data_IF_672920134886
#
_entry.id   IF_672920134886
#
_cell.length_a   1.000
_cell.length_b   1.000
_cell.length_c   1.000
_cell.angle_alpha   90.00
_cell.angle_beta   90.00
_cell.angle_gamma   90.00
#
_symmetry.space_group_name_H-M   'P 1'
#
loop_
_entity.id
_entity.type
_entity.pdbx_description
1 polymer ?
#
# COMPACT_ATOMS: atom_id res chain seq x y z
N UNK A 1 8.89 6.51 18.61
CA UNK A 1 9.01 5.39 18.51
C UNK A 1 9.21 4.20 17.61
N UNK A 2 8.70 2.96 17.83
CA UNK A 2 8.99 2.24 16.91
C UNK A 2 7.87 0.53 17.30
N UNK A 3 8.05 0.02 16.01
CA UNK A 3 7.17 -1.60 15.54
C UNK A 3 7.75 -2.36 14.95
N UNK A 4 8.11 -2.85 15.89
CA UNK A 4 8.81 -4.60 14.76
C UNK A 4 7.84 -5.70 14.57
N UNK A 5 8.45 -6.77 14.05
CA UNK A 5 7.80 -7.69 13.13
C UNK A 5 7.13 -8.97 14.71
N UNK A 6 7.87 -8.41 15.59
CA UNK A 6 7.54 -9.20 16.66
C UNK A 6 6.22 -8.75 17.31
N UNK A 7 5.87 -7.23 17.24
CA UNK A 7 4.95 -6.67 17.69
C UNK A 7 3.68 -7.01 16.87
N UNK A 8 3.94 -7.18 15.43
CA UNK A 8 2.44 -7.54 14.43
C UNK A 8 2.53 -8.89 15.25
N UNK A 9 3.70 -10.16 14.99
CA UNK A 9 3.18 -11.58 15.39
C UNK A 9 2.49 -11.68 16.71
N UNK A 10 2.71 -10.78 17.92
CA UNK A 10 2.08 -10.56 19.16
C UNK A 10 0.72 -10.02 19.36
N UNK A 11 0.26 -9.13 18.00
CA UNK A 11 -0.95 -8.58 17.65
C UNK A 11 -1.57 -9.13 16.79
N UNK A 12 -0.95 -9.92 16.30
CA UNK A 12 -2.10 -10.25 14.79
C UNK A 12 -2.64 -11.87 15.14
N UNK A 13 -1.34 -12.78 15.26
CA UNK A 13 -1.28 -14.03 15.27
C UNK A 13 -2.30 -14.66 16.90
N UNK A 14 -3.67 -13.90 16.91
CA UNK A 14 -4.57 -14.74 17.94
C UNK A 14 -5.48 -15.37 17.31
N UNK A 15 -5.92 -15.50 15.97
CA UNK A 15 -6.38 -16.51 15.29
C UNK A 15 -5.89 -17.63 14.80
N UNK A 16 -6.62 -18.68 14.13
CA UNK A 16 -5.84 -19.75 13.72
C UNK A 16 -5.37 -19.52 12.53
N UNK A 17 -6.54 -18.56 11.99
CA UNK A 17 -6.59 -18.48 10.36
C UNK A 17 -5.23 -17.60 10.49
N UNK A 18 -4.62 -16.70 11.15
CA UNK A 18 -4.13 -15.20 11.05
C UNK A 18 -2.97 -16.58 11.26
N UNK A 19 -2.59 -17.03 12.02
CA UNK A 19 -1.79 -18.10 12.21
C UNK A 19 -1.28 -18.87 11.07
N UNK A 20 -1.83 -19.58 10.44
CA UNK A 20 -1.68 -19.79 9.09
C UNK A 20 -1.22 -19.08 7.68
N UNK A 21 -1.79 -18.14 8.15
CA UNK A 21 -1.57 -17.27 6.74
C UNK A 21 0.05 -16.30 6.78
N UNK A 22 0.28 -16.12 8.04
CA UNK A 22 1.44 -15.60 8.69
C UNK A 22 2.56 -17.14 8.36
N UNK A 23 2.19 -18.14 8.66
CA UNK A 23 2.80 -19.51 8.63
C UNK A 23 3.40 -19.92 7.24
N UNK A 24 2.42 -19.89 6.60
CA UNK A 24 1.97 -19.61 4.97
C UNK A 24 3.13 -18.81 4.19
N UNK A 25 2.93 -17.84 4.65
CA UNK A 25 3.97 -16.47 3.93
C UNK A 25 5.38 -17.01 5.06
N UNK A 26 5.73 -17.24 5.75
CA UNK A 26 7.18 -17.35 6.40
C UNK A 26 7.55 -18.78 6.05
N UNK A 27 7.39 -19.88 5.31
CA UNK A 27 7.98 -20.91 5.43
C UNK A 27 8.10 -20.87 3.77
N UNK A 28 7.29 -20.20 2.82
CA UNK A 28 7.47 -19.96 1.70
C UNK A 28 8.60 -20.43 0.98
N UNK A 29 9.40 -21.62 0.09
CA UNK A 29 10.71 -21.60 -0.17
C UNK A 29 10.77 -20.58 -0.91
N UNK A 30 9.85 -19.67 -2.07
CA UNK A 30 10.63 -19.20 -2.68
C UNK A 30 10.98 -18.13 -2.13
N UNK A 31 10.17 -17.30 -0.94
CA UNK A 31 10.33 -15.77 -0.37
C UNK A 31 11.48 -15.69 0.23
N UNK A 32 11.97 -17.09 1.14
CA UNK A 32 13.05 -17.41 1.80
C UNK A 32 14.60 -17.51 1.49
N UNK A 33 14.35 -18.26 -0.38
CA UNK A 33 15.42 -18.25 -0.72
C UNK A 33 15.90 -16.86 -1.40
N UNK A 34 14.55 -16.07 -1.73
CA UNK A 34 14.84 -14.75 -2.01
C UNK A 34 15.20 -13.78 -1.05
N UNK A 35 15.36 -13.97 0.65
CA UNK A 35 15.57 -13.20 1.22
C UNK A 35 14.46 -12.65 2.23
N UNK A 36 13.52 -12.65 1.42
CA UNK A 36 12.22 -11.67 1.77
C UNK A 36 11.94 -11.77 3.52
N UNK A 37 11.57 -12.96 3.91
CA UNK A 37 11.34 -13.35 5.18
C UNK A 37 12.10 -12.99 6.56
N UNK A 38 13.99 -13.42 6.23
CA UNK A 38 14.82 -12.30 6.64
C UNK A 38 14.44 -11.18 7.03
N UNK A 39 14.63 -10.33 6.24
CA UNK A 39 14.64 -8.89 5.43
C UNK A 39 13.27 -7.73 6.45
N UNK A 40 12.12 -8.92 6.03
CA UNK A 40 10.75 -8.35 6.78
C UNK A 40 10.56 -8.82 8.04
N UNK A 41 11.39 -9.89 8.95
CA UNK A 41 11.17 -10.31 9.99
C UNK A 41 12.09 -9.24 11.11
N UNK A 42 13.32 -8.95 10.16
CA UNK A 42 14.25 -7.66 10.98
C UNK A 42 14.09 -6.62 10.51
N UNK A 43 12.77 -6.37 10.02
CA UNK A 43 12.33 -4.57 9.65
C UNK A 43 11.85 -3.88 11.10
N UNK A 44 11.95 -2.98 11.22
CA UNK A 44 11.76 -1.95 12.38
C UNK A 44 10.77 -0.99 12.20
N UNK A 45 9.64 -0.42 11.92
CA UNK A 45 9.13 0.67 11.47
C UNK A 45 10.02 1.92 12.45
N UNK A 46 10.35 3.13 11.88
CA UNK A 46 10.45 4.04 12.86
C UNK A 46 10.08 5.36 12.07
N UNK A 47 10.65 5.48 10.67
CA UNK A 47 10.89 6.69 10.37
C UNK A 47 9.58 7.39 10.03
N UNK A 48 8.30 7.11 9.67
CA UNK A 48 7.05 7.36 9.88
C UNK A 48 6.38 7.69 10.69
N UNK A 49 7.02 7.33 12.23
CA UNK A 49 6.69 8.42 13.74
C UNK A 49 7.18 9.82 13.41
N UNK A 50 8.38 10.15 13.37
CA UNK A 50 8.62 11.02 13.39
C UNK A 50 8.29 12.15 12.31
N UNK A 51 7.69 11.83 11.39
CA UNK A 51 6.94 12.41 10.31
C UNK A 51 5.98 13.11 10.55
N UNK A 52 5.59 14.13 9.92
CA UNK A 52 4.44 14.91 9.68
C UNK A 52 3.21 15.21 8.90
N UNK A 53 2.13 15.66 8.68
CA UNK A 53 1.30 15.89 7.54
C UNK A 53 2.39 17.01 6.13
N UNK A 54 3.09 18.14 7.22
CA UNK A 54 3.88 18.72 6.24
C UNK A 54 5.31 17.83 5.76
N UNK A 55 5.24 16.94 5.72
CA UNK A 55 6.41 15.92 5.18
C UNK A 55 5.92 15.67 3.99
N UNK A 56 4.60 15.14 3.74
CA UNK A 56 3.79 14.73 2.69
C UNK A 56 3.45 15.61 1.56
N UNK A 57 3.09 17.03 2.16
CA UNK A 57 2.34 18.33 1.33
C UNK A 57 4.17 18.85 0.59
N UNK A 58 5.12 18.64 1.41
CA UNK A 58 6.21 18.75 1.23
C UNK A 58 6.81 17.85 -0.46
N UNK A 59 6.41 16.31 -0.07
CA UNK A 59 6.31 15.34 -1.29
C UNK A 59 5.44 15.50 -2.39
N UNK A 60 4.31 15.95 -2.05
CA UNK A 60 3.71 15.99 -3.19
C UNK A 60 3.82 17.55 -3.78
N UNK A 61 4.70 18.40 -3.68
CA UNK A 61 5.41 19.31 -4.19
C UNK A 61 6.60 19.05 -4.91
N UNK A 62 7.32 18.49 -4.52
CA UNK A 62 8.65 17.77 -5.21
C UNK A 62 8.63 16.26 -6.06
N UNK A 63 7.84 15.61 -6.08
CA UNK A 63 8.05 15.07 -6.58
C UNK A 63 7.16 14.18 -8.08
N UNK A 64 8.13 13.47 -8.54
CA UNK A 64 7.25 12.97 -10.26
C UNK A 64 6.90 11.87 -10.24
N UNK A 65 5.58 12.15 -10.94
CA UNK A 65 4.58 10.93 -10.74
C UNK A 65 4.88 9.91 -11.77
N UNK A 66 4.92 8.68 -11.00
CA UNK A 66 5.41 7.45 -11.47
C UNK A 66 4.13 7.27 -13.20
N UNK A 67 3.54 7.59 -12.97
CA UNK A 67 2.49 7.01 -14.18
C UNK A 67 2.84 7.52 -15.50
N UNK A 68 3.70 8.48 -15.53
CA UNK A 68 4.35 9.27 -16.96
C UNK A 68 2.80 9.57 -17.73
N UNK A 69 3.24 9.41 -18.84
CA UNK A 69 2.05 10.16 -20.13
C UNK A 69 1.07 8.95 -20.32
N UNK A 70 1.28 7.76 -19.91
CA UNK A 70 0.33 6.11 -20.53
C UNK A 70 -1.31 6.71 -19.71
N UNK A 71 -2.13 6.55 -20.68
CA UNK A 71 -3.66 6.37 -20.26
C UNK A 71 -3.57 5.01 -19.47
N UNK A 72 -4.26 4.71 -18.81
CA UNK A 72 -5.17 3.31 -18.38
C UNK A 72 -5.21 2.48 -19.40
N UNK A 73 -6.08 3.02 -19.99
CA UNK A 73 -6.71 2.38 -21.23
C UNK A 73 -5.54 1.90 -22.48
N UNK A 74 -4.48 1.92 -22.17
CA UNK A 74 -3.51 1.76 -23.66
C UNK A 74 -2.64 0.79 -22.61
N UNK A 75 -2.77 0.57 -21.76
CA UNK A 75 -2.10 -0.91 -20.85
C UNK A 75 -3.28 -1.83 -20.13
N UNK A 76 -4.05 -1.71 -20.06
CA UNK A 76 -5.33 -2.39 -18.92
C UNK A 76 -5.39 -3.44 -19.67
N UNK A 77 -5.18 -3.79 -21.19
CA UNK A 77 -5.51 -5.38 -21.46
C UNK A 77 -4.06 -5.88 -21.51
N UNK A 78 -2.99 -5.63 -20.57
CA UNK A 78 -1.57 -5.99 -20.30
C UNK A 78 -1.58 -6.60 -19.13
N UNK A 79 -1.90 -8.05 -18.96
CA UNK A 79 -2.48 -9.02 -18.45
C UNK A 79 -0.93 -8.93 -17.33
N UNK A 80 -0.27 -9.07 -17.61
CA UNK A 80 1.52 -9.55 -17.23
C UNK A 80 1.81 -8.55 -16.29
N UNK A 81 1.26 -7.18 -16.28
CA UNK A 81 1.69 -6.05 -15.27
C UNK A 81 0.63 -5.98 -14.14
N UNK A 82 -0.47 -6.02 -14.40
CA UNK A 82 -1.68 -6.35 -13.81
C UNK A 82 -1.65 -7.24 -12.55
N UNK A 83 -1.05 -8.23 -12.90
CA UNK A 83 -1.01 -9.74 -12.24
C UNK A 83 -0.12 -10.27 -11.76
N UNK A 84 1.49 -8.90 -12.26
CA UNK A 84 2.79 -9.07 -11.14
C UNK A 84 2.19 -8.99 -10.14
N UNK A 85 3.09 -9.98 -9.26
CA UNK A 85 3.04 -10.54 -7.98
C UNK A 85 4.59 -10.42 -7.39
N UNK A 86 5.62 -9.99 -7.22
CA UNK A 86 7.13 -10.00 -6.94
C UNK A 86 6.91 -10.36 -5.42
N UNK A 87 7.96 -11.28 -5.52
CA UNK A 87 8.36 -11.63 -4.26
C UNK A 87 8.27 -10.77 -2.91
N UNK A 88 9.17 -9.73 -3.13
CA UNK A 88 9.36 -8.69 -2.50
C UNK A 88 8.25 -7.53 -2.70
N UNK A 89 7.02 -7.42 -2.09
CA UNK A 89 5.99 -6.64 -2.34
C UNK A 89 6.70 -5.47 -2.35
N UNK A 90 5.68 -4.73 -3.26
CA UNK A 90 6.02 -2.72 -3.69
C UNK A 90 6.13 -2.02 -2.58
N UNK A 91 5.36 -2.48 -1.36
CA UNK A 91 5.37 -1.92 -0.18
C UNK A 91 6.37 -2.59 0.74
N UNK A 92 7.17 -3.24 0.58
CA UNK A 92 8.44 -3.84 1.49
C UNK A 92 9.09 -3.22 1.17
N UNK A 93 9.48 -2.62 -0.24
CA UNK A 93 10.19 -1.73 -0.93
C UNK A 93 10.25 -0.65 -0.50
N UNK A 94 8.70 0.12 -0.40
CA UNK A 94 8.86 1.31 0.15
C UNK A 94 9.20 1.54 1.56
N UNK A 95 9.08 0.49 2.54
CA UNK A 95 8.81 0.90 4.16
C UNK A 95 10.37 0.93 3.94
N UNK A 96 11.23 -0.66 3.54
CA UNK A 96 12.82 -0.15 3.99
C UNK A 96 13.36 1.08 3.08
N UNK A 97 13.05 1.68 2.07
CA UNK A 97 13.61 2.63 1.70
C UNK A 97 13.08 3.69 2.49
N UNK A 98 12.10 4.23 3.18
CA UNK A 98 11.74 4.95 4.29
C UNK A 98 12.43 4.66 4.97
N UNK A 99 12.59 3.55 6.04
CA UNK A 99 13.73 3.84 7.21
C UNK A 99 14.71 4.35 6.56
N UNK A 100 15.47 4.19 5.41
CA UNK A 100 16.83 4.38 5.07
C UNK A 100 17.05 6.02 5.01
N UNK A 101 15.90 6.74 4.53
CA UNK A 101 15.49 8.23 4.19
C UNK A 101 15.52 8.93 5.39
N UNK A 102 14.99 8.11 6.70
CA UNK A 102 14.05 8.87 7.70
C UNK A 102 12.85 9.21 6.69
N UNK A 103 12.13 9.12 5.87
CA UNK A 103 10.70 9.94 5.56
C UNK A 103 10.58 9.17 4.48
N UNK A 104 9.00 9.07 4.02
CA UNK A 104 8.72 8.75 2.91
C UNK A 104 9.40 8.94 1.35
N UNK A 105 9.84 8.16 0.88
CA UNK A 105 10.67 8.37 -0.41
C UNK A 105 9.64 9.14 -1.58
N UNK A 106 10.89 10.16 -2.56
CA UNK A 106 10.20 10.25 -3.32
C UNK A 106 10.26 9.19 -4.47
N UNK A 107 9.41 9.63 -5.85
CA UNK A 107 9.15 8.25 -6.95
C UNK A 107 10.68 8.54 -7.12
N UNK A 108 11.35 9.56 -7.82
CA UNK A 108 12.97 9.07 -8.35
C UNK A 108 13.69 8.62 -7.20
N UNK A 109 13.68 8.81 -6.12
CA UNK A 109 14.45 7.83 -5.35
C UNK A 109 14.27 6.49 -5.25
N UNK A 110 13.15 6.07 -5.23
CA UNK A 110 12.66 4.38 -5.45
C UNK A 110 12.63 4.56 -6.89
N UNK A 111 12.72 4.51 -7.59
CA UNK A 111 13.72 4.26 -8.71
C UNK A 111 15.17 4.38 -8.99
N UNK A 112 15.76 5.27 -8.39
CA UNK A 112 16.82 5.06 -7.65
C UNK A 112 17.52 3.48 -7.23
N UNK A 113 17.12 4.05 -5.75
CA UNK A 113 17.25 2.54 -5.15
C UNK A 113 16.70 1.46 -5.88
N UNK A 114 15.57 1.05 -6.65
CA UNK A 114 15.49 -0.35 -7.24
C UNK A 114 16.02 -0.62 -8.12
N UNK A 115 16.35 0.10 -9.05
CA UNK A 115 17.32 0.19 -10.40
C UNK A 115 18.55 0.79 -10.09
N UNK A 116 19.07 1.29 -9.80
CA UNK A 116 20.38 1.90 -9.67
C UNK A 116 21.21 1.39 -8.45
N UNK A 117 20.74 0.74 -7.55
CA UNK A 117 21.53 -0.33 -6.11
C UNK A 117 21.68 -1.37 -6.64
N UNK A 118 22.84 -2.21 -6.20
CA UNK A 118 22.82 -3.81 -6.05
C UNK A 118 21.64 -4.57 -5.49
N UNK A 119 21.06 -3.69 -4.44
CA UNK A 119 20.84 -4.20 -3.24
C UNK A 119 18.68 -4.32 -4.21
N UNK A 120 18.57 -3.01 -4.05
CA UNK A 120 17.50 -2.87 -5.24
C UNK A 120 16.66 -3.55 -6.28
N UNK A 121 18.54 -4.28 -6.86
CA UNK A 121 18.15 -5.13 -8.05
C UNK A 121 18.42 -6.70 -7.84
N UNK A 122 18.86 -7.24 -6.55
CA UNK A 122 18.44 -7.93 -5.79
C UNK A 122 17.12 -8.63 -5.41
N UNK A 123 16.70 -7.52 -4.48
CA UNK A 123 15.06 -7.59 -4.18
C UNK A 123 14.54 -7.78 -5.36
N UNK A 124 13.92 -6.69 -6.24
CA UNK A 124 13.14 -6.52 -6.82
C UNK A 124 13.62 -5.97 -8.91
N UNK A 125 14.82 -5.79 -9.18
CA UNK A 125 15.10 -4.87 -10.38
C UNK A 125 15.56 -5.58 -11.28
N UNK A 126 15.93 -6.99 -10.77
CA UNK A 126 16.08 -8.25 -12.13
C UNK A 126 14.36 -8.83 -12.91
N UNK A 127 13.82 -9.24 -11.58
CA UNK A 127 12.31 -9.28 -11.55
C UNK A 127 11.73 -8.94 -12.77
N UNK A 128 11.78 -7.52 -12.28
CA UNK A 128 11.16 -6.38 -13.09
C UNK A 128 11.53 -6.09 -14.56
N UNK A 129 12.98 -6.88 -15.15
CA UNK A 129 13.70 -6.72 -16.05
C UNK A 129 13.26 -8.13 -16.91
N UNK A 130 13.09 -8.75 -15.92
CA UNK A 130 12.26 -10.43 -16.43
C UNK A 130 11.00 -10.01 -17.63
N UNK A 131 9.66 -9.52 -16.34
CA UNK A 131 9.09 -9.32 -16.96
C UNK A 131 8.81 -8.09 -18.13
N UNK A 132 9.54 -7.02 -18.19
CA UNK A 132 9.70 -6.03 -18.92
C UNK A 132 9.33 -6.36 -20.06
N UNK A 133 10.91 -7.47 -20.47
CA UNK A 133 10.97 -8.64 -21.67
C UNK A 133 9.83 -9.20 -21.77
N UNK A 134 9.70 -10.00 -21.77
CA UNK A 134 8.16 -10.53 -21.87
C UNK A 134 6.63 -9.85 -22.46
N UNK A 135 6.79 -8.44 -21.47
CA UNK A 135 5.55 -7.58 -22.06
C UNK A 135 6.14 -7.32 -23.69
N UNK A 136 7.10 -6.95 -23.56
CA UNK A 136 7.85 -6.50 -24.70
C UNK A 136 7.77 -7.35 -26.38
N UNK A 137 8.12 -8.28 -26.10
CA UNK A 137 7.81 -9.75 -26.75
C UNK A 137 6.26 -9.68 -27.08
N UNK A 138 5.19 -9.80 -25.72
CA UNK A 138 4.06 -9.81 -26.08
C UNK A 138 2.87 -8.65 -27.12
N UNK A 139 3.73 -7.07 -26.75
CA UNK A 139 3.39 -6.00 -27.26
C UNK A 139 3.70 -5.77 -29.07
N UNK A 140 4.94 -6.19 -28.78
CA UNK A 140 6.08 -5.92 -30.73
C UNK A 140 4.75 -6.95 -31.46
N UNK A 141 4.85 -8.28 -30.79
CA UNK A 141 3.20 -9.45 -31.97
C UNK A 141 2.44 -9.08 -31.77
N UNK A 142 1.86 -8.19 -30.78
CA UNK A 142 0.14 -7.85 -30.97
C UNK A 142 0.24 -6.82 -31.83
N UNK A 143 0.98 -5.70 -31.76
CA UNK A 143 1.08 -4.35 -32.94
C UNK A 143 1.61 -4.57 -34.23
N UNK A 144 2.28 -5.82 -34.34
CA UNK A 144 2.66 -6.13 -35.49
C UNK A 144 1.73 -6.50 -36.40
N UNK A 145 1.02 -7.48 -35.89
CA UNK A 145 -0.33 -8.29 -35.97
C UNK A 145 -1.88 -7.49 -36.65
N UNK A 146 -1.99 -6.56 -35.69
CA UNK A 146 -3.21 -5.47 -35.84
C UNK A 146 -2.31 -4.17 -36.62
N UNK A 147 -1.18 -3.89 -36.72
CA UNK A 147 -1.10 -2.77 -37.17
C UNK A 147 0.58 -3.09 -38.23
N UNK A 148 0.35 -3.87 -38.95
CA UNK A 148 1.80 -4.32 -39.74
C UNK A 148 2.29 -3.18 -40.90
N UNK A 149 1.68 -2.02 -40.73
CA UNK A 149 2.70 -0.91 -41.39
C UNK A 149 2.87 0.29 -40.89
N UNK A 150 2.73 0.07 -39.31
CA UNK A 150 2.90 0.92 -37.97
C UNK A 150 4.58 1.05 -38.48
N UNK A 151 5.39 2.43 -38.54
CA UNK A 151 6.55 2.44 -38.08
C UNK A 151 7.28 2.29 -36.57
N UNK A 152 8.40 1.48 -36.80
CA UNK A 152 8.92 1.14 -35.10
C UNK A 152 7.99 0.79 -34.67
N UNK A 153 7.38 -0.23 -34.46
CA UNK A 153 6.61 -0.89 -33.74
C UNK A 153 7.37 -1.72 -32.07
N UNK A 154 8.83 -1.38 -31.94
CA UNK A 154 9.69 -1.75 -31.14
C UNK A 154 9.47 -0.68 -30.60
N UNK A 155 10.03 0.22 -30.68
CA UNK A 155 9.82 1.55 -29.48
C UNK A 155 8.32 1.52 -28.85
N UNK A 156 7.03 1.44 -29.56
CA UNK A 156 5.63 1.75 -28.78
C UNK A 156 5.97 0.00 -27.84
N UNK A 157 6.00 -1.32 -28.33
CA UNK A 157 6.16 -2.01 -27.64
C UNK A 157 7.20 -1.80 -26.52
N UNK A 158 8.29 -1.33 -26.47
CA UNK A 158 9.39 -1.11 -25.33
C UNK A 158 8.54 0.37 -24.36
N UNK A 159 7.87 1.06 -24.90
CA UNK A 159 6.87 2.26 -24.16
C UNK A 159 6.07 1.89 -23.69
N UNK A 160 4.99 0.99 -23.88
CA UNK A 160 4.01 -0.24 -23.18
C UNK A 160 4.54 -0.96 -21.69
N UNK A 161 6.18 -1.92 -22.50
CA UNK A 161 6.31 -2.42 -21.02
C UNK A 161 6.79 -2.03 -20.14
N UNK A 162 7.83 -0.75 -20.42
CA UNK A 162 8.49 -0.20 -19.37
C UNK A 162 7.14 0.26 -18.43
N UNK A 163 6.27 1.41 -19.50
CA UNK A 163 5.07 1.74 -18.60
C UNK A 163 3.64 1.45 -17.98
N UNK A 164 3.50 0.00 -18.56
CA UNK A 164 2.80 -0.56 -17.47
C UNK A 164 3.22 -0.96 -16.24
N UNK A 165 4.90 -1.65 -16.58
CA UNK A 165 4.86 -2.11 -15.14
C UNK A 165 5.47 -0.67 -13.78
N UNK A 166 5.47 0.53 -14.60
CA UNK A 166 5.93 1.89 -13.65
C UNK A 166 4.12 2.52 -13.27
N UNK A 167 2.93 2.18 -14.12
CA UNK A 167 1.90 1.86 -14.12
C UNK A 167 1.50 1.06 -12.48
N UNK A 168 1.51 -0.12 -12.68
CA UNK A 168 1.72 -1.17 -11.75
C UNK A 168 1.94 -0.75 -10.20
N UNK A 169 3.32 -0.54 -10.59
CA UNK A 169 4.33 0.20 -9.26
C UNK A 169 3.81 1.28 -8.80
N UNK A 170 3.71 1.97 -9.47
CA UNK A 170 3.01 3.53 -9.26
C UNK A 170 1.74 3.62 -8.46
N UNK A 171 0.74 2.56 -8.98
CA UNK A 171 -0.20 2.98 -7.50
C UNK A 171 -0.17 2.03 -6.99
N UNK A 172 0.71 1.04 -6.22
CA UNK A 172 1.26 0.71 -5.09
C UNK A 172 1.49 1.78 -4.50
N UNK A 173 2.88 2.35 -5.05
CA UNK A 173 2.88 3.77 -4.80
C UNK A 173 2.38 5.08 -4.28
N UNK A 174 1.41 4.89 -4.66
CA UNK A 174 0.13 5.85 -4.39
C UNK A 174 -0.88 5.68 -2.98
N UNK A 175 -0.72 4.23 -3.30
CA UNK A 175 -1.53 3.52 -2.06
C UNK A 175 -0.51 3.80 -0.85
N UNK A 176 0.55 3.36 -0.78
CA UNK A 176 1.66 3.45 0.18
C UNK A 176 1.80 5.05 0.84
N UNK A 177 1.77 6.01 0.19
CA UNK A 177 1.60 7.31 0.29
C UNK A 177 0.71 7.89 0.92
N UNK A 178 -0.48 7.86 0.65
CA UNK A 178 -1.93 7.67 1.07
C UNK A 178 -1.96 7.17 2.79
N UNK A 179 -1.57 5.78 2.44
CA UNK A 179 -1.72 4.58 4.03
C UNK A 179 -1.03 5.81 5.01
N UNK A 180 0.23 5.56 4.73
CA UNK A 180 1.52 6.74 5.82
C UNK A 180 0.91 7.80 6.29
N UNK A 181 0.14 8.68 4.88
CA UNK A 181 -0.15 10.12 5.70
C UNK A 181 -1.21 9.98 6.24
N UNK A 182 -2.31 8.87 6.45
CA UNK A 182 -3.46 8.63 7.06
C UNK A 182 -2.79 8.82 8.36
N UNK A 183 -1.62 7.48 8.65
CA UNK A 183 -1.45 7.12 10.04
C UNK A 183 -0.66 8.46 10.57
N UNK A 184 0.05 8.90 10.10
CA UNK A 184 0.77 10.43 10.51
C UNK A 184 -0.50 11.46 10.76
N UNK A 185 -1.42 11.58 9.76
CA UNK A 185 -2.46 12.83 10.32
C UNK A 185 -3.14 12.22 11.54
N UNK A 186 -3.48 11.37 11.67
CA UNK A 186 -4.30 10.68 12.59
C UNK A 186 -2.92 10.66 14.15
N UNK A 187 -2.06 10.50 14.04
CA UNK A 187 -1.01 10.58 15.06
C UNK A 187 -0.67 11.80 15.51
N UNK A 188 -0.43 13.08 14.40
CA UNK A 188 -0.77 14.50 14.99
C UNK A 188 -2.00 14.91 15.86
N UNK A 189 -3.14 14.03 15.50
CA UNK A 189 -4.04 14.19 16.84
C UNK A 189 -4.26 13.32 17.84
N UNK A 190 -2.87 12.95 18.51
CA UNK A 190 -2.45 11.99 19.36
C UNK A 190 -2.73 10.92 19.76
N UNK A 191 -3.05 10.51 18.36
CA UNK A 191 -3.48 8.50 18.49
C UNK A 191 -1.87 7.84 18.29
N UNK A 192 -1.79 6.87 18.41
CA UNK A 192 -0.88 6.10 19.13
C UNK A 192 -1.18 4.89 17.57
N UNK A 193 -0.99 5.18 16.31
CA UNK A 193 -1.28 4.69 15.28
C UNK A 193 0.03 3.84 14.77
N UNK A 194 0.03 2.60 14.85
CA UNK A 194 0.96 1.83 14.80
C UNK A 194 0.78 0.73 13.03
N UNK A 195 2.15 0.87 12.26
CA UNK A 195 2.20 0.13 10.91
C UNK A 195 3.34 -0.34 10.70
N UNK A 196 3.18 -1.41 9.98
CA UNK A 196 4.63 -1.97 9.97
C UNK A 196 3.64 -2.92 8.54
N UNK A 197 5.14 -3.38 7.46
CA UNK A 197 4.98 -3.91 6.32
C UNK A 197 4.31 -5.47 6.25
N UNK A 198 4.94 -5.95 7.29
CA UNK A 198 4.17 -6.90 7.82
C UNK A 198 2.24 -6.95 8.13
N UNK A 199 2.03 -5.97 8.39
CA UNK A 199 0.82 -6.27 8.98
C UNK A 199 -0.11 -5.43 8.07
N UNK A 200 0.76 -4.89 6.71
CA UNK A 200 -0.08 -4.33 5.74
C UNK A 200 -0.20 -5.60 4.96
N UNK A 201 1.01 -6.14 4.81
CA UNK A 201 1.13 -7.75 3.63
C UNK A 201 0.46 -8.83 3.85
N UNK A 202 0.27 -9.13 5.12
CA UNK A 202 0.04 -10.63 5.73
C UNK A 202 -2.00 -10.00 6.25
N UNK A 203 -1.84 -9.23 6.93
CA UNK A 203 -3.44 -8.82 7.92
C UNK A 203 -4.16 -7.78 6.74
N UNK A 204 -3.75 -6.90 6.01
CA UNK A 204 -4.22 -6.09 5.38
C UNK A 204 -4.31 -4.64 6.42
N UNK A 205 -3.94 -4.51 7.34
CA UNK A 205 -4.02 -3.43 8.07
C UNK A 205 -3.20 -2.42 7.76
N UNK A 206 -3.90 -1.64 7.42
CA UNK A 206 -2.68 -0.20 6.99
C UNK A 206 -2.50 0.59 7.99
N UNK A 207 -2.79 0.50 9.01
CA UNK A 207 -2.34 0.58 10.32
C UNK A 207 -3.52 0.29 11.30
N UNK A 208 -2.85 0.23 13.16
CA UNK A 208 -3.70 -0.33 14.24
C UNK A 208 -3.75 0.67 15.73
N UNK A 209 -4.33 0.77 16.66
CA UNK A 209 -4.48 1.47 17.66
C UNK A 209 -4.86 0.19 18.61
N UNK A 210 -3.83 -0.46 19.41
CA UNK A 210 -4.56 -1.26 20.57
C UNK A 210 -5.30 -2.71 19.39
N UNK A 211 -6.37 -2.80 19.50
CA UNK A 211 -7.78 -3.99 19.27
C UNK A 211 -8.33 -3.35 18.17
N UNK A 212 -7.94 -1.75 17.69
CA UNK A 212 -8.66 -1.33 16.49
C UNK A 212 -7.68 -1.36 15.12
N UNK A 213 -8.18 -1.86 14.11
CA UNK A 213 -8.10 -2.25 12.77
C UNK A 213 -8.22 -1.40 12.32
N UNK A 214 -7.49 0.05 11.15
CA UNK A 214 -7.29 0.73 10.41
C UNK A 214 -6.70 0.28 8.61
N UNK A 215 -8.36 0.22 8.05
CA UNK A 215 -8.18 0.10 6.36
C UNK A 215 -7.95 1.49 5.59
N UNK A 216 -7.86 1.86 4.95
CA UNK A 216 -7.97 3.09 3.94
C UNK A 216 -8.39 2.28 2.32
N UNK A 217 -9.68 2.62 2.21
CA UNK A 217 -10.13 1.91 1.20
C UNK A 217 -10.92 3.19 0.11
N UNK A 218 -10.10 3.29 -1.04
CA UNK A 218 -10.29 3.91 -2.15
C UNK A 218 -12.08 2.93 -3.15
N UNK A 219 -12.86 3.55 -3.26
CA UNK A 219 -14.12 3.72 -4.23
C UNK A 219 -13.17 3.00 -5.58
N UNK A 220 -13.77 2.31 -6.09
CA UNK A 220 -13.18 1.85 -7.40
C UNK A 220 -14.85 1.23 -8.18
N UNK A 221 -15.41 2.03 -9.08
CA UNK A 221 -16.83 1.50 -9.55
C UNK A 221 -16.43 0.13 -10.19
N UNK A 222 -15.56 -0.01 -10.97
CA UNK A 222 -15.37 -1.46 -11.57
C UNK A 222 -15.35 -2.63 -11.15
N UNK A 223 -14.70 -2.05 -9.51
CA UNK A 223 -14.78 -3.53 -8.67
C UNK A 223 -15.70 -3.23 -7.37
N UNK A 224 -15.93 -2.89 -7.05
CA UNK A 224 -16.81 -2.19 -5.93
C UNK A 224 -18.25 -1.18 -6.29
N UNK A 225 -19.15 -1.49 -6.49
CA UNK A 225 -20.41 -0.48 -6.16
C UNK A 225 -20.51 0.12 -4.44
N UNK A 226 -20.35 1.31 -4.18
CA UNK A 226 -20.69 2.24 -2.85
C UNK A 226 -21.76 2.26 -2.79
N UNK A 227 -22.60 1.09 -2.09
CA UNK A 227 -23.69 0.62 -1.35
C UNK A 227 -23.30 -0.07 0.00
N UNK A 228 -23.31 0.78 0.95
CA UNK A 228 -22.80 0.59 2.82
C UNK A 228 -23.62 -0.73 2.85
N UNK A 229 -24.45 -0.61 2.24
CA UNK A 229 -25.21 -1.95 2.46
C UNK A 229 -25.22 -3.01 2.09
N UNK A 230 -24.46 -3.12 1.19
CA UNK A 230 -23.60 -4.35 0.21
C UNK A 230 -22.24 -4.62 0.04
N UNK A 231 -21.40 -3.73 1.22
CA UNK A 231 -20.11 -3.98 1.39
C UNK A 231 -20.28 -5.54 1.98
N UNK A 232 -21.37 -6.00 2.78
CA UNK A 232 -21.12 -7.38 3.22
C UNK A 232 -21.53 -7.83 2.31
N UNK A 233 -22.19 -8.17 0.86
CA UNK A 233 -22.72 -9.64 0.23
C UNK A 233 -22.36 -9.31 -1.14
N UNK A 234 -20.92 -8.23 -1.54
CA UNK A 234 -20.84 -8.76 -3.21
C UNK A 234 -19.08 -8.38 -3.33
N UNK A 235 -18.12 -8.95 -2.29
CA UNK A 235 -16.64 -9.33 -2.08
C UNK A 235 -16.14 -10.22 -3.02
N UNK A 236 -16.34 -10.03 -4.84
CA UNK A 236 -15.87 -10.56 -5.71
C UNK A 236 -14.20 -9.76 -6.24
N UNK A 237 -13.89 -9.24 -5.21
CA UNK A 237 -12.56 -9.10 -5.34
C UNK A 237 -11.64 -10.05 -5.21
N UNK A 238 -9.97 -10.28 -5.80
CA UNK A 238 -9.11 -10.77 -5.29
C UNK A 238 -8.61 -11.57 -3.88
N UNK A 239 -9.40 -10.51 -3.06
CA UNK A 239 -9.20 -10.66 -1.72
C UNK A 239 -10.15 -10.71 -0.72
N UNK A 240 -9.69 -11.80 0.13
CA UNK A 240 -10.94 -12.30 1.78
C UNK A 240 -10.83 -10.99 2.40
N UNK A 241 -12.11 -10.60 2.99
CA UNK A 241 -12.48 -9.89 4.17
C UNK A 241 -10.66 -9.74 5.41
N UNK A 242 -10.79 -8.61 5.18
CA UNK A 242 -9.25 -8.29 6.88
C UNK A 242 -9.92 -9.51 8.25
N UNK A 243 -11.49 -8.83 8.34
CA UNK A 243 -12.61 -10.09 9.36
C UNK A 243 -12.46 -11.46 9.31
N UNK A 244 -12.36 -11.84 7.78
CA UNK A 244 -12.64 -13.16 7.53
C UNK A 244 -11.22 -13.44 8.02
N UNK A 245 -9.99 -12.86 8.27
CA UNK A 245 -8.19 -13.22 8.73
C UNK A 245 -8.96 -14.10 10.13
N UNK A 246 -9.66 -12.82 11.10
CA UNK A 246 -9.75 -12.74 12.49
C UNK A 246 -11.23 -13.47 13.07
N UNK A 247 -11.95 -14.76 12.68
CA UNK A 247 -12.97 -15.02 13.34
C UNK A 247 -13.01 -14.79 14.63
N UNK A 248 -14.05 -14.13 15.66
CA UNK A 248 -14.28 -14.39 16.91
C UNK A 248 -13.04 -13.88 17.76
N UNK A 249 -12.07 -12.95 16.98
CA UNK A 249 -11.06 -11.96 17.80
C UNK A 249 -11.95 -10.94 17.93
N UNK A 250 -11.22 -10.50 18.84
CA UNK A 250 -11.42 -8.94 19.79
C UNK A 250 -11.35 -7.81 18.79
N UNK A 251 -11.00 -7.84 17.65
CA UNK A 251 -10.61 -6.85 16.60
C UNK A 251 -11.95 -5.78 16.12
N UNK A 252 -11.57 -4.63 16.35
CA UNK A 252 -12.75 -3.68 15.77
C UNK A 252 -12.13 -3.06 14.61
N UNK A 253 -12.91 -3.30 13.29
CA UNK A 253 -12.78 -2.49 12.30
C UNK A 253 -13.12 -1.44 12.03
N UNK A 254 -12.21 -0.32 11.35
CA UNK A 254 -12.71 0.85 10.98
C UNK A 254 -12.11 1.34 9.76
N UNK A 255 -12.89 1.57 8.79
CA UNK A 255 -12.60 1.45 7.71
C UNK A 255 -12.60 3.52 7.12
N UNK A 256 -11.14 3.58 6.59
CA UNK A 256 -11.55 5.23 6.20
C UNK A 256 -11.19 4.82 4.53
N UNK A 257 -13.06 5.13 4.12
CA UNK A 257 -13.64 5.29 3.00
C UNK A 257 -12.90 6.68 1.98
N UNK A 258 -12.87 6.63 0.90
CA UNK A 258 -12.71 7.15 0.01
C UNK A 258 -13.26 7.12 -1.60
N UNK A 259 -13.46 8.23 -2.25
CA UNK A 259 -13.54 8.39 -3.88
C UNK A 259 -12.85 7.81 -4.27
N UNK A 260 -13.03 7.80 -5.23
CA UNK A 260 -11.42 7.09 -6.31
C UNK A 260 -10.81 8.63 -6.98
N UNK A 261 -9.47 8.67 -7.70
CA UNK A 261 -9.12 10.14 -7.32
C UNK A 261 -9.78 10.29 -8.59
N UNK A 262 -9.62 11.71 -9.02
CA UNK A 262 -10.17 12.50 -10.01
C UNK A 262 -9.02 13.11 -10.91
N UNK A 263 -7.74 12.97 -10.65
CA UNK A 263 -6.89 13.34 -11.16
C UNK A 263 -5.48 12.89 -11.18
N UNK A 264 -4.75 12.50 -12.68
CA UNK A 264 -3.77 11.70 -13.07
C UNK A 264 -2.50 12.15 -12.24
N UNK A 265 -1.67 11.13 -11.81
CA UNK A 265 -0.36 12.03 -11.47
C UNK A 265 -0.54 12.72 -9.94
N UNK A 266 -1.64 12.49 -9.47
CA UNK A 266 -1.48 13.24 -8.21
C UNK A 266 -1.68 12.63 -6.86
N UNK A 267 -1.36 12.71 -5.94
CA UNK A 267 -1.70 12.13 -4.24
C UNK A 267 -2.90 12.27 -4.53
N UNK A 268 -3.70 11.45 -3.65
CA UNK A 268 -5.07 11.53 -3.78
C UNK A 268 -5.08 10.94 -1.81
N UNK A 269 -4.97 11.67 -1.01
CA UNK A 269 -5.05 11.76 0.35
C UNK A 269 -6.13 12.24 0.86
N UNK A 270 -6.45 11.71 2.16
CA UNK A 270 -7.85 11.70 2.89
C UNK A 270 -7.94 13.18 3.16
N UNK A 271 -9.03 13.67 2.86
CA UNK A 271 -9.64 15.12 3.42
C UNK A 271 -9.38 15.44 4.57
N UNK A 272 -9.65 16.53 5.68
CA UNK A 272 -9.44 16.52 7.32
C UNK A 272 -11.03 16.21 7.62
N UNK A 273 -11.82 15.87 6.87
CA UNK A 273 -13.21 15.78 7.46
C UNK A 273 -13.14 13.95 7.85
N UNK A 274 -12.60 13.02 6.65
CA UNK A 274 -12.58 11.78 6.61
C UNK A 274 -11.22 11.61 8.26
N UNK A 275 -10.31 12.37 7.62
CA UNK A 275 -9.55 12.05 9.04
C UNK A 275 -10.59 12.01 10.22
N UNK A 276 -10.95 12.97 10.90
CA UNK A 276 -11.84 13.27 11.96
C UNK A 276 -12.39 12.16 12.12
N UNK A 277 -13.44 11.64 11.24
CA UNK A 277 -14.64 10.87 11.21
C UNK A 277 -13.69 9.11 11.39
N UNK A 278 -12.29 8.72 11.33
CA UNK A 278 -11.75 7.77 11.46
C UNK A 278 -11.38 8.36 13.26
N UNK A 279 -10.88 9.53 13.53
CA UNK A 279 -10.11 9.78 14.91
C UNK A 279 -10.92 9.58 15.89
N UNK A 280 -12.77 9.89 15.62
CA UNK A 280 -13.53 9.43 16.48
C UNK A 280 -14.12 8.53 16.97
N UNK A 281 -13.63 6.94 15.49
CA UNK A 281 -14.18 6.13 15.64
C UNK A 281 -12.76 5.23 16.32
N UNK A 282 -11.61 5.67 16.07
CA UNK A 282 -10.70 4.67 16.53
C UNK A 282 -9.95 5.12 18.10
N UNK A 283 -10.90 6.40 18.59
CA UNK A 283 -11.14 6.83 20.16
C UNK A 283 -11.66 5.93 21.17
N UNK A 284 -11.08 5.02 21.99
CA UNK A 284 -11.67 5.08 23.22
C UNK A 284 -12.54 5.09 23.61
N UNK A 285 -13.86 4.14 24.13
CA UNK A 285 -14.83 4.82 24.54
C UNK A 285 -14.78 6.18 25.92
N UNK A 286 -13.14 5.68 26.74
CA UNK A 286 -13.54 6.23 27.91
C UNK A 286 -12.00 7.49 27.82
N UNK A 287 -12.50 8.29 26.43
CA UNK A 287 -11.31 9.65 26.49
C UNK A 287 -12.73 10.33 25.49
N UNK A 288 -13.84 9.68 25.18
CA UNK A 288 -14.65 10.16 24.42
C UNK A 288 -15.63 11.79 25.15
N UNK A 289 -15.45 11.92 26.47
CA UNK A 289 -16.33 12.83 27.29
C UNK A 289 -16.26 12.74 28.63
N UNK A 290 -14.83 13.30 29.39
CA UNK A 290 -14.88 14.21 30.39
C UNK A 290 -16.02 15.40 30.54
N UNK A 291 -17.02 15.37 30.64
CA UNK A 291 -17.98 16.87 31.39
C UNK A 291 -17.27 17.22 31.98
N UNK A 292 -16.67 19.05 31.03
CA UNK A 292 -16.63 19.64 32.10
C UNK A 292 -17.46 20.00 33.80
N UNK A 293 -17.21 19.59 34.53
CA UNK A 293 -17.76 19.89 35.94
C UNK A 293 -17.88 21.54 36.09
N UNK A 294 -19.14 22.28 35.68
CA UNK A 294 -19.33 23.32 36.03
C UNK A 294 -19.06 24.07 37.76
N UNK A 295 -17.77 24.10 37.73
CA UNK A 295 -18.14 24.95 39.25
C UNK A 295 -19.17 25.14 39.95
N UNK A 296 -19.82 24.60 40.29
CA UNK A 296 -21.20 25.43 41.44
C UNK A 296 -20.33 26.23 41.62
N UNK A 297 -20.52 27.22 42.02
CA UNK A 297 -19.92 28.16 43.28
C UNK A 297 -21.15 28.62 44.06
N UNK A 298 -20.85 28.15 45.78
CA UNK A 298 -22.09 28.89 46.56
C UNK A 298 -21.64 29.81 46.66
#
# INVERSE_FOLDING_TARGET
METSADEVRDTFLVTPQAQKVYHDWENNPQRIAHGVVSTMRNHTTKAIYDCSVATFEWIKENHTHPLGNLKKKEIEHIELAENWEPDFAFVHLFHLLMEDLDRPPLWSEFDQFAYGTDEGKAMFGDDRLAREAEIFEQELKRISAERPTWKNPENRAQYLAKGSLDWRIGNAYYGFMRDMYTATALREKGLDVRVHPLADANFRADGWIGNRLLSVFVVNPKYKVADQQKADKVQRGRKKDVEQLFPGSQFEFVTLTMDGASEHGKFHFPNPAAIDEVDQLLRPPSQSGLPQEMEASE
#
